data_IF_189146994897
#
_entry.id   IF_189146994897
#
_cell.length_a   1.000
_cell.length_b   1.000
_cell.length_c   1.000
_cell.angle_alpha   90.00
_cell.angle_beta   90.00
_cell.angle_gamma   90.00
#
_symmetry.space_group_name_H-M   'P 1'
#
loop_
_entity.id
_entity.type
_entity.pdbx_description
1 polymer ?
#
# COMPACT_ATOMS: atom_id res chain seq x y z
N UNK A 1 -30.82 -52.36 34.06
CA UNK A 1 -31.41 -51.19 32.63
C UNK A 1 -31.55 -51.51 31.67
N UNK A 2 -32.39 -51.64 30.93
CA UNK A 2 -32.76 -51.90 29.34
C UNK A 2 -31.45 -51.17 28.71
N UNK A 3 -30.96 -51.89 27.27
CA UNK A 3 -29.87 -51.17 26.49
C UNK A 3 -30.71 -49.78 26.11
N UNK A 4 -32.51 -50.04 25.72
CA UNK A 4 -32.73 -48.96 24.91
C UNK A 4 -32.93 -47.99 26.16
N UNK A 5 -33.09 -48.01 27.05
CA UNK A 5 -33.30 -46.44 28.09
C UNK A 5 -32.23 -45.92 28.10
N UNK A 6 -31.15 -47.09 27.44
CA UNK A 6 -29.96 -45.89 27.55
C UNK A 6 -29.48 -44.56 26.59
N UNK A 7 -29.90 -45.49 25.66
CA UNK A 7 -30.03 -44.51 24.25
C UNK A 7 -31.12 -43.41 24.00
N UNK A 8 -31.98 -43.48 25.09
CA UNK A 8 -32.96 -42.35 24.91
C UNK A 8 -32.28 -41.44 26.17
N UNK A 9 -32.27 -41.88 27.06
CA UNK A 9 -31.40 -40.80 27.58
C UNK A 9 -30.53 -40.26 27.45
N UNK A 10 -29.38 -40.95 26.50
CA UNK A 10 -28.00 -40.44 25.69
C UNK A 10 -29.23 -39.05 24.39
N UNK A 11 -29.90 -39.28 23.71
CA UNK A 11 -30.85 -38.64 23.57
C UNK A 11 -31.26 -37.28 24.16
N UNK A 12 -31.91 -37.41 25.04
CA UNK A 12 -32.54 -36.75 26.01
C UNK A 12 -32.01 -35.86 26.34
N UNK A 13 -30.68 -36.33 26.79
CA UNK A 13 -29.38 -35.37 27.31
C UNK A 13 -28.88 -34.44 26.75
N UNK A 14 -29.05 -35.04 25.17
CA UNK A 14 -28.28 -33.70 24.21
C UNK A 14 -29.42 -32.89 23.53
N UNK A 15 -30.57 -33.01 23.72
CA UNK A 15 -31.96 -32.37 23.68
C UNK A 15 -32.05 -31.49 24.65
N UNK A 16 -31.76 -31.90 25.70
CA UNK A 16 -31.98 -30.95 27.18
C UNK A 16 -30.75 -30.26 26.92
N UNK A 17 -29.16 -30.34 26.38
CA UNK A 17 -28.70 -29.63 26.43
C UNK A 17 -28.62 -28.69 25.20
N UNK A 18 -29.13 -28.77 24.50
CA UNK A 18 -29.72 -27.69 22.99
C UNK A 18 -30.46 -26.76 23.71
N UNK A 19 -31.94 -27.15 24.75
CA UNK A 19 -32.80 -26.10 25.01
C UNK A 19 -32.37 -25.07 26.08
N UNK A 20 -31.06 -26.03 27.05
CA UNK A 20 -30.18 -24.93 27.74
C UNK A 20 -29.49 -23.98 27.69
N UNK A 21 -29.72 -23.21 26.39
CA UNK A 21 -28.91 -21.94 25.86
C UNK A 21 -27.83 -21.85 26.35
N UNK A 22 -26.85 -22.74 26.97
CA UNK A 22 -25.34 -22.15 27.52
C UNK A 22 -24.45 -22.31 26.54
N UNK A 23 -24.68 -23.12 24.64
CA UNK A 23 -23.75 -22.68 23.94
C UNK A 23 -24.11 -21.74 22.69
N UNK A 24 -25.19 -21.22 22.90
CA UNK A 24 -25.24 -19.59 21.93
C UNK A 24 -24.53 -18.80 22.24
N UNK A 25 -23.19 -19.29 21.56
CA UNK A 25 -22.06 -17.63 21.28
C UNK A 25 -23.80 -16.55 20.39
N UNK A 26 -23.96 -16.14 20.86
CA UNK A 26 -24.98 -15.26 20.22
C UNK A 26 -23.72 -14.42 18.91
N UNK A 27 -23.55 -14.69 18.04
CA UNK A 27 -23.06 -13.70 17.01
C UNK A 27 -23.68 -12.72 17.42
N UNK A 28 -23.35 -11.32 17.96
CA UNK A 28 -23.78 -10.28 18.01
C UNK A 28 -24.00 -10.38 16.57
N UNK A 29 -24.79 -10.28 15.57
CA UNK A 29 -25.30 -9.57 14.70
C UNK A 29 -25.51 -8.00 14.77
N UNK A 30 -24.91 -7.50 14.69
CA UNK A 30 -25.25 -5.73 15.09
C UNK A 30 -26.29 -5.63 13.67
N UNK A 31 -27.57 -6.02 14.38
CA UNK A 31 -28.70 -6.17 13.19
C UNK A 31 -28.89 -4.59 13.68
N UNK A 32 -28.44 -3.43 12.43
CA UNK A 32 -28.95 -2.87 11.86
C UNK A 32 -30.29 -2.39 12.96
N UNK A 33 -30.26 -1.50 13.68
CA UNK A 33 -31.76 -0.51 13.60
C UNK A 33 -31.04 0.51 14.69
N UNK A 34 -31.43 1.80 15.01
CA UNK A 34 -30.86 3.14 15.82
C UNK A 34 -29.36 3.93 15.59
N UNK A 35 -28.54 3.65 14.97
CA UNK A 35 -27.30 4.57 15.10
C UNK A 35 -26.47 4.74 13.34
N UNK A 36 -27.58 5.61 12.63
CA UNK A 36 -26.96 6.25 11.49
C UNK A 36 -26.24 7.62 11.74
N UNK A 37 -25.99 8.19 12.77
CA UNK A 37 -24.86 9.39 13.19
C UNK A 37 -23.51 8.77 13.32
N UNK A 38 -23.24 7.89 14.17
CA UNK A 38 -22.38 7.33 14.90
C UNK A 38 -21.13 6.34 14.22
N UNK A 39 -21.99 5.50 13.16
CA UNK A 39 -20.91 4.70 12.14
C UNK A 39 -20.23 5.85 11.40
N UNK A 40 -20.95 6.45 10.59
CA UNK A 40 -20.21 7.01 9.59
C UNK A 40 -19.20 7.90 10.24
N UNK A 41 -19.40 9.25 11.44
CA UNK A 41 -17.77 9.67 11.75
C UNK A 41 -17.19 8.65 12.53
N UNK A 42 -17.12 7.61 12.82
CA UNK A 42 -16.12 6.71 13.36
C UNK A 42 -15.29 5.96 12.35
N UNK A 43 -16.04 5.45 11.26
CA UNK A 43 -15.82 5.15 9.93
C UNK A 43 -14.78 6.28 9.13
N UNK A 44 -15.84 7.54 9.46
CA UNK A 44 -14.76 8.29 8.55
C UNK A 44 -13.11 9.01 9.47
N UNK A 45 -13.25 8.59 10.72
CA UNK A 45 -12.34 8.96 11.46
C UNK A 45 -11.27 7.49 11.38
N UNK A 46 -11.38 6.75 11.24
CA UNK A 46 -10.87 5.33 10.74
C UNK A 46 -10.26 5.32 9.44
N UNK A 47 -10.83 5.77 8.63
CA UNK A 47 -10.05 5.87 6.78
C UNK A 47 -9.43 7.08 7.27
N UNK A 48 -9.66 8.14 7.46
CA UNK A 48 -8.69 9.44 7.48
C UNK A 48 -7.24 9.24 8.18
N UNK A 49 -7.47 8.28 9.42
CA UNK A 49 -6.79 8.06 10.21
C UNK A 49 -5.52 6.93 9.88
N UNK A 50 -6.13 6.13 8.86
CA UNK A 50 -5.56 4.73 8.27
C UNK A 50 -4.55 5.57 7.22
N UNK A 51 -4.96 6.84 5.97
CA UNK A 51 -4.56 7.07 5.35
C UNK A 51 -3.02 8.26 6.07
N UNK A 52 -3.66 8.92 6.98
CA UNK A 52 -2.62 9.83 7.46
C UNK A 52 -1.43 8.78 7.74
N UNK A 53 -1.87 8.18 8.76
CA UNK A 53 -0.21 6.83 8.77
C UNK A 53 0.28 6.06 7.52
N UNK A 54 -0.22 6.22 6.35
CA UNK A 54 0.17 5.19 5.25
C UNK A 54 0.99 6.54 4.02
N UNK A 55 0.89 7.55 4.37
CA UNK A 55 1.44 9.28 4.31
C UNK A 55 2.23 9.51 4.90
N UNK A 56 2.68 9.27 6.04
CA UNK A 56 3.84 8.99 7.16
C UNK A 56 5.01 7.96 7.08
N UNK A 57 4.34 6.84 6.40
CA UNK A 57 5.37 6.08 5.99
C UNK A 57 6.03 6.51 4.68
N UNK A 58 5.22 6.95 3.76
CA UNK A 58 6.09 7.80 2.85
C UNK A 58 6.81 8.67 2.57
N UNK A 59 6.69 9.37 3.70
CA UNK A 59 7.77 10.69 3.95
C UNK A 59 9.24 10.41 4.04
N UNK A 60 9.70 9.12 4.41
CA UNK A 60 10.90 8.78 4.24
C UNK A 60 11.83 8.72 3.67
N UNK A 61 10.93 8.71 2.10
CA UNK A 61 11.16 8.13 1.24
C UNK A 61 11.21 9.56 0.13
N UNK A 62 10.33 10.80 0.35
CA UNK A 62 10.33 11.88 -0.28
C UNK A 62 11.24 12.71 0.40
N UNK A 63 11.22 12.51 1.64
CA UNK A 63 12.34 13.54 2.42
C UNK A 63 13.73 13.38 1.67
N UNK A 64 13.65 11.92 1.80
CA UNK A 64 15.17 11.56 0.92
C UNK A 64 15.46 12.39 -0.16
N UNK A 65 14.77 12.28 -0.73
CA UNK A 65 14.60 12.66 -2.38
C UNK A 65 14.89 14.29 -2.63
N UNK A 66 14.35 14.38 -1.72
CA UNK A 66 14.44 16.33 -1.37
C UNK A 66 15.63 16.30 -0.73
N UNK A 67 16.62 15.75 0.00
CA UNK A 67 17.74 16.20 0.21
C UNK A 67 18.81 15.78 -0.91
N UNK A 68 18.79 14.55 -1.61
CA UNK A 68 20.09 14.62 -2.74
C UNK A 68 19.64 15.54 -3.86
N UNK A 69 18.39 15.70 -3.74
CA UNK A 69 17.41 17.03 -4.93
C UNK A 69 18.96 18.27 -4.23
N UNK A 70 18.72 18.48 -3.31
CA UNK A 70 19.57 20.09 -2.80
C UNK A 70 20.68 19.80 -3.27
N UNK A 71 21.50 18.57 -2.90
CA UNK A 71 23.23 18.12 -2.88
C UNK A 71 23.16 18.38 -4.61
N UNK A 72 22.30 17.67 -5.38
CA UNK A 72 22.49 17.83 -7.06
C UNK A 72 22.61 19.12 -7.23
N UNK A 73 21.64 20.23 -6.66
CA UNK A 73 21.51 21.16 -6.93
C UNK A 73 22.51 22.47 -7.27
N UNK A 74 23.43 21.94 -4.92
CA UNK A 74 24.30 22.47 -5.26
C UNK A 74 25.70 22.06 -5.72
N UNK A 75 26.34 20.77 -6.36
CA UNK A 75 26.79 20.11 -7.35
C UNK A 75 26.68 20.82 -8.99
N UNK A 76 25.45 21.40 -9.08
CA UNK A 76 25.13 21.67 -10.57
C UNK A 76 25.21 22.95 -10.32
N UNK A 77 25.07 23.72 -9.60
CA UNK A 77 25.23 25.43 -9.52
C UNK A 77 25.60 26.45 -10.18
N UNK A 78 26.45 25.74 -10.91
CA UNK A 78 27.31 26.64 -12.12
C UNK A 78 26.80 26.71 -13.63
N UNK A 79 25.44 25.69 -13.69
CA UNK A 79 25.19 25.48 -14.69
C UNK A 79 23.79 26.12 -15.45
N UNK A 80 23.46 27.29 -16.33
CA UNK A 80 22.23 27.59 -16.16
C UNK A 80 21.41 27.19 -17.63
N UNK A 81 20.96 25.80 -17.88
CA UNK A 81 20.23 25.47 -18.18
C UNK A 81 19.59 24.34 -18.20
N UNK A 82 18.61 23.93 -19.34
CA UNK A 82 17.21 22.55 -18.85
C UNK A 82 17.80 21.73 -18.57
N UNK A 83 18.99 21.22 -18.51
CA UNK A 83 19.55 19.67 -17.97
C UNK A 83 20.66 20.08 -16.82
N UNK A 84 19.59 20.41 -15.23
CA UNK A 84 20.01 20.24 -14.04
C UNK A 84 20.60 19.26 -13.52
N UNK A 85 22.25 18.81 -13.16
CA UNK A 85 22.26 17.50 -13.16
C UNK A 85 22.69 16.63 -14.13
N UNK A 86 22.97 16.91 -15.20
CA UNK A 86 23.12 15.79 -16.38
C UNK A 86 24.67 16.00 -16.92
N UNK A 87 25.25 17.38 -16.37
CA UNK A 87 26.30 17.89 -17.30
C UNK A 87 28.07 17.52 -16.33
N UNK A 88 27.74 17.27 -14.59
CA UNK A 88 28.47 16.54 -13.88
C UNK A 88 28.54 14.99 -13.69
N UNK A 89 29.69 14.38 -14.17
CA UNK A 89 29.92 12.83 -13.80
C UNK A 89 28.64 12.61 -12.24
N UNK A 90 29.05 13.35 -11.57
CA UNK A 90 28.91 12.88 -9.74
C UNK A 90 27.39 13.76 -9.79
N UNK A 91 27.14 14.49 -10.08
CA UNK A 91 25.51 15.11 -10.21
C UNK A 91 24.45 13.93 -10.89
N UNK A 92 24.92 13.28 -12.11
CA UNK A 92 24.00 12.74 -12.81
C UNK A 92 23.78 11.36 -11.71
N UNK A 93 25.01 10.91 -11.20
CA UNK A 93 25.06 9.87 -10.60
C UNK A 93 23.89 10.04 -9.47
N UNK A 94 24.15 11.34 -8.76
CA UNK A 94 22.74 11.73 -7.37
C UNK A 94 21.41 11.92 -8.27
N UNK A 95 21.40 12.11 -9.69
CA UNK A 95 19.77 12.88 -9.99
C UNK A 95 19.24 11.26 -10.17
N UNK A 96 20.16 10.28 -10.42
CA UNK A 96 19.76 8.68 -10.90
C UNK A 96 19.12 8.54 -9.33
N UNK A 97 19.57 8.47 -8.22
CA UNK A 97 19.17 8.45 -7.31
C UNK A 97 18.17 8.85 -6.44
N UNK A 98 18.04 10.16 -6.70
CA UNK A 98 16.99 10.93 -6.41
C UNK A 98 15.50 10.72 -6.88
N UNK A 99 15.68 10.04 -8.26
CA UNK A 99 14.94 9.46 -9.42
C UNK A 99 14.01 8.49 -9.23
N UNK A 100 14.92 7.31 -8.30
CA UNK A 100 14.98 6.30 -7.94
C UNK A 100 14.18 6.42 -6.84
N UNK A 101 14.35 7.31 -5.56
CA UNK A 101 13.33 7.53 -4.04
C UNK A 101 12.59 8.25 -4.65
N UNK A 102 11.84 9.36 -5.44
CA UNK A 102 10.41 9.65 -5.92
C UNK A 102 9.92 8.69 -6.69
N UNK A 103 10.41 7.97 -7.47
CA UNK A 103 9.45 6.66 -8.30
C UNK A 103 8.96 5.74 -7.20
N UNK A 104 9.93 5.36 -6.38
CA UNK A 104 9.60 4.21 -5.33
C UNK A 104 8.33 4.91 -4.09
N UNK A 105 8.11 6.34 -4.43
CA UNK A 105 7.35 6.82 -3.04
C UNK A 105 5.89 6.57 -3.27
N UNK A 106 5.15 6.38 -4.98
CA UNK A 106 3.87 5.90 -5.30
C UNK A 106 3.12 4.79 -4.57
N UNK A 107 4.50 3.69 -5.26
CA UNK A 107 4.58 2.30 -4.99
C UNK A 107 4.32 2.23 -3.39
N UNK A 108 4.97 2.40 -2.65
CA UNK A 108 5.19 2.65 -0.96
C UNK A 108 3.95 3.18 -0.57
N UNK A 109 3.34 4.53 -0.70
CA UNK A 109 2.00 4.36 -0.87
C UNK A 109 0.71 3.28 -1.33
N UNK A 110 0.50 3.27 -2.33
CA UNK A 110 -0.14 1.98 -2.59
C UNK A 110 -0.46 0.66 -1.95
N UNK A 111 0.94 0.00 -1.82
CA UNK A 111 1.22 -0.79 -0.76
C UNK A 111 0.53 -0.84 0.76
N UNK A 112 0.64 0.41 1.35
CA UNK A 112 0.65 0.67 2.52
C UNK A 112 -1.36 0.87 2.74
N UNK A 113 -2.15 1.66 1.80
CA UNK A 113 -3.32 1.64 1.65
C UNK A 113 -4.08 0.40 1.29
N UNK A 114 -3.26 -0.79 0.58
CA UNK A 114 -4.07 -2.04 0.34
C UNK A 114 -3.09 -2.61 1.81
N UNK A 115 -2.70 -2.30 2.56
CA UNK A 115 -2.34 -3.10 4.03
C UNK A 115 -3.41 -2.80 5.22
N UNK A 116 -3.46 -1.34 4.89
CA UNK A 116 -4.74 -0.62 5.76
C UNK A 116 -6.11 -1.65 5.69
N UNK A 117 -6.30 -2.07 4.88
CA UNK A 117 -7.93 -2.67 3.77
C UNK A 117 -8.08 -4.70 4.11
N UNK A 118 -6.49 -4.93 4.04
CA UNK A 118 -6.63 -6.42 3.82
C UNK A 118 -5.11 -6.78 5.15
N UNK A 119 -4.64 -6.10 5.79
CA UNK A 119 -3.37 -6.51 6.51
C UNK A 119 -2.43 -6.61 5.48
N UNK A 120 -1.15 -7.90 5.93
CA UNK A 120 -0.46 -8.03 5.34
C UNK A 120 -0.29 -8.71 4.01
N UNK A 121 -1.22 -9.42 3.80
CA UNK A 121 -1.95 -10.20 2.37
C UNK A 121 -1.78 -8.85 0.82
N UNK A 122 -2.42 -7.81 1.20
CA UNK A 122 -2.86 -6.83 0.60
C UNK A 122 -1.38 -5.76 0.49
N UNK A 123 -0.28 -5.86 0.68
CA UNK A 123 0.66 -5.05 0.47
C UNK A 123 1.72 -5.41 -0.43
N UNK A 124 1.69 -6.42 -1.42
CA UNK A 124 2.01 -7.08 -2.62
C UNK A 124 1.65 -6.53 -3.56
N UNK A 125 0.21 -6.92 -3.25
CA UNK A 125 -0.95 -6.59 -4.63
C UNK A 125 -0.68 -4.97 -4.84
N UNK A 126 -0.85 -3.84 -3.65
CA UNK A 126 -0.74 -2.47 -3.48
C UNK A 126 0.20 -1.77 -4.06
N UNK A 127 1.39 -2.71 -4.24
CA UNK A 127 3.30 -1.78 -4.33
C UNK A 127 2.78 -1.99 -6.22
N UNK A 128 2.30 -3.60 -6.64
CA UNK A 128 2.53 -3.86 -7.92
C UNK A 128 1.00 -3.05 -8.81
N UNK A 129 -0.03 -2.63 -8.45
CA UNK A 129 -0.93 -2.34 -9.24
C UNK A 129 -0.98 -0.72 -9.00
N UNK A 130 0.18 0.11 -8.10
CA UNK A 130 0.33 1.28 -8.44
C UNK A 130 2.02 1.02 -9.20
N UNK A 131 2.91 0.20 -9.12
CA UNK A 131 3.43 0.13 -10.14
C UNK A 131 3.16 0.06 -11.62
N UNK A 132 2.26 -1.37 -11.92
CA UNK A 132 1.51 -0.87 -13.38
C UNK A 132 0.96 0.24 -13.81
N UNK A 133 0.28 1.25 -12.52
CA UNK A 133 -0.24 2.54 -13.47
C UNK A 133 1.19 3.50 -13.59
N UNK A 134 1.80 3.20 -12.84
CA UNK A 134 3.00 4.00 -13.29
C UNK A 134 3.79 4.25 -14.10
N UNK A 135 3.85 2.89 -14.23
CA UNK A 135 5.30 2.28 -15.55
C UNK A 135 4.60 1.12 -15.97
N UNK A 136 3.46 1.41 -16.90
CA UNK A 136 2.79 -0.09 -17.54
C UNK A 136 4.09 -0.50 -18.62
N UNK A 137 5.08 0.03 -18.98
CA UNK A 137 5.41 0.06 -19.78
C UNK A 137 6.84 -1.78 -19.31
N UNK A 138 7.09 -1.74 -18.03
CA UNK A 138 7.16 -2.98 -17.20
C UNK A 138 6.53 -3.79 -17.11
N UNK A 139 5.12 -3.70 -17.46
CA UNK A 139 4.64 -5.02 -17.52
C UNK A 139 4.18 -5.47 -18.74
N UNK A 140 4.00 -4.85 -20.01
CA UNK A 140 3.85 -5.01 -21.36
C UNK A 140 5.11 -4.47 -21.94
N UNK A 141 5.55 -4.88 -22.78
CA UNK A 141 6.49 -3.95 -23.60
C UNK A 141 6.10 -3.52 -24.74
N UNK A 142 4.94 -2.28 -24.76
CA UNK A 142 4.04 -1.49 -25.80
C UNK A 142 5.14 -1.01 -26.83
N UNK A 143 6.40 -1.60 -27.44
CA UNK A 143 6.79 -0.60 -28.61
C UNK A 143 7.85 0.31 -27.92
N UNK A 144 8.26 0.65 -26.59
CA UNK A 144 8.80 1.58 -26.34
C UNK A 144 9.97 1.09 -25.15
N UNK A 145 10.95 1.86 -24.94
CA UNK A 145 12.08 0.62 -24.44
C UNK A 145 11.62 0.48 -22.76
N UNK A 146 11.57 -0.74 -22.10
CA UNK A 146 10.86 -0.80 -20.95
C UNK A 146 11.87 -0.35 -19.74
N UNK A 147 12.85 0.59 -20.47
CA UNK A 147 13.59 1.18 -19.64
C UNK A 147 13.61 2.70 -19.60
N UNK A 148 12.84 3.05 -20.27
CA UNK A 148 12.21 4.81 -20.77
C UNK A 148 12.34 5.61 -19.16
N UNK A 149 11.73 5.13 -18.46
CA UNK A 149 11.49 5.45 -16.99
C UNK A 149 13.19 5.56 -16.38
N UNK A 150 13.80 5.06 -16.99
CA UNK A 150 15.24 5.56 -16.39
C UNK A 150 16.18 5.51 -17.51
N UNK A 151 15.83 6.05 -18.72
CA UNK A 151 16.55 5.55 -19.84
C UNK A 151 16.22 7.83 -20.64
N UNK A 152 15.13 8.13 -20.53
CA UNK A 152 15.07 9.35 -20.63
C UNK A 152 16.03 10.32 -19.70
N UNK A 153 16.70 9.62 -19.32
CA UNK A 153 17.83 10.28 -18.19
C UNK A 153 19.48 10.30 -18.83
N UNK A 154 19.15 9.22 -20.00
CA UNK A 154 20.68 8.87 -20.61
C UNK A 154 20.75 9.59 -21.66
N UNK A 155 19.69 9.60 -22.65
CA UNK A 155 20.10 9.98 -24.08
C UNK A 155 20.22 11.53 -24.30
N UNK A 156 20.98 11.70 -23.39
CA UNK A 156 21.60 13.31 -23.69
C UNK A 156 23.84 12.67 -23.67
N UNK A 157 23.31 11.58 -24.29
CA UNK A 157 25.15 11.19 -24.49
C UNK A 157 25.23 10.74 -26.19
N UNK A 158 24.18 11.04 -27.28
CA UNK A 158 24.21 10.69 -28.41
C UNK A 158 23.01 11.90 -29.05
N UNK A 159 22.83 13.02 -28.81
CA UNK A 159 22.86 13.92 -29.98
C UNK A 159 23.67 15.24 -29.91
N UNK A 160 24.05 15.30 -30.88
CA UNK A 160 25.24 16.08 -31.84
C UNK A 160 24.83 17.31 -31.16
#
# INVERSE_FOLDING_TARGET
MEPKMLFMMVKLFVIKRYLNHDRLTTIKNKSASDEVGEISLKQFKYVSRNLLVEVSRMLPFVVTGGIILGIVFLLDSGYTGSDFGTKCPIARWFSGLRKIAFAMMIPILGAYVAYSIVGPQGLLLGMIADLAATAPEMLYSSGQDPTKWVNELAVYYHQD
#
